data_IF_695336123779
#
_entry.id   IF_695336123779
#
_cell.length_a   1.000
_cell.length_b   1.000
_cell.length_c   1.000
_cell.angle_alpha   90.00
_cell.angle_beta   90.00
_cell.angle_gamma   90.00
#
_symmetry.space_group_name_H-M   'P 1'
#
loop_
_entity.id
_entity.type
_entity.pdbx_description
1 polymer ?
#
# COMPACT_ATOMS: atom_id res chain seq x y z
N UNK A 1 11.14 12.37 -16.99
CA UNK A 1 10.76 11.41 -15.56
C UNK A 1 10.21 11.89 -14.90
N UNK A 2 8.38 12.47 -14.66
CA UNK A 2 8.11 13.25 -13.56
C UNK A 2 7.37 12.46 -12.77
N UNK A 3 6.73 12.84 -11.66
CA UNK A 3 5.83 11.87 -10.56
C UNK A 3 6.08 12.76 -9.12
N UNK A 4 4.92 12.87 -8.68
CA UNK A 4 4.67 13.20 -6.81
C UNK A 4 4.81 12.24 -6.14
N UNK A 5 6.08 12.02 -5.10
CA UNK A 5 6.37 11.31 -4.28
C UNK A 5 5.50 12.31 -2.89
N UNK A 6 4.60 11.08 -2.17
CA UNK A 6 3.71 11.59 -1.23
C UNK A 6 4.17 10.53 0.06
N UNK A 7 4.24 11.29 1.34
CA UNK A 7 3.98 10.62 1.95
C UNK A 7 2.98 11.29 3.33
N UNK A 8 1.95 10.41 4.44
CA UNK A 8 1.42 10.97 5.52
C UNK A 8 1.69 10.32 6.77
N UNK A 9 1.88 11.21 7.70
CA UNK A 9 1.39 10.98 8.96
C UNK A 9 -0.03 10.85 9.31
N UNK A 10 -0.43 9.72 10.36
CA UNK A 10 -1.90 9.77 10.92
C UNK A 10 -1.69 9.84 12.36
N UNK A 11 -2.95 10.50 12.86
CA UNK A 11 -3.01 10.47 14.17
C UNK A 11 -3.47 9.44 15.38
N UNK A 12 -3.74 8.52 14.64
CA UNK A 12 -4.23 7.18 15.13
C UNK A 12 -4.46 5.92 14.15
N UNK A 13 -4.38 4.77 14.18
CA UNK A 13 -4.43 3.56 13.77
C UNK A 13 -5.89 3.81 12.47
N UNK A 14 -6.71 4.79 12.20
CA UNK A 14 -7.34 5.05 11.57
C UNK A 14 -6.70 5.73 10.24
N UNK A 15 -6.84 5.22 8.99
CA UNK A 15 -6.05 5.56 7.98
C UNK A 15 -6.63 7.04 7.56
N UNK A 16 -7.94 7.27 7.93
CA UNK A 16 -8.15 8.73 7.33
C UNK A 16 -8.35 9.77 8.48
N UNK A 17 -7.56 9.67 9.57
CA UNK A 17 -7.23 10.63 10.80
C UNK A 17 -5.46 11.11 10.36
N UNK A 18 -5.45 11.83 8.79
CA UNK A 18 -4.43 12.23 8.25
C UNK A 18 -3.91 13.47 9.09
N UNK A 19 -2.52 13.87 9.79
CA UNK A 19 -2.40 14.33 10.62
C UNK A 19 -1.21 15.47 9.57
N UNK A 20 -0.50 15.08 8.94
CA UNK A 20 0.70 15.72 8.05
C UNK A 20 0.20 14.97 7.01
N UNK A 21 0.84 16.10 5.32
CA UNK A 21 0.86 15.22 4.28
C UNK A 21 2.19 15.83 3.89
N UNK A 22 3.44 15.19 2.95
CA UNK A 22 4.81 15.46 2.71
C UNK A 22 4.58 15.04 1.00
N UNK A 23 4.69 16.67 0.35
CA UNK A 23 4.85 16.02 -1.41
C UNK A 23 5.65 17.01 -1.68
N UNK A 24 7.06 16.00 -2.54
CA UNK A 24 7.57 16.25 -3.33
C UNK A 24 7.91 15.91 -4.92
N UNK A 25 7.58 16.81 -5.53
CA UNK A 25 7.81 17.07 -7.12
C UNK A 25 9.15 16.43 -7.70
N UNK A 26 9.28 15.41 -8.68
CA UNK A 26 10.36 14.84 -9.15
C UNK A 26 9.91 15.60 -10.86
N UNK A 27 10.77 16.21 -11.47
CA UNK A 27 11.46 16.16 -12.71
C UNK A 27 12.77 15.46 -13.38
N UNK A 28 12.60 14.91 -13.89
CA UNK A 28 14.15 14.28 -14.22
C UNK A 28 15.12 13.98 -13.38
N UNK A 29 15.07 13.12 -12.42
CA UNK A 29 15.17 12.76 -11.16
C UNK A 29 15.86 13.81 -10.12
N UNK A 30 15.64 15.26 -10.45
CA UNK A 30 15.66 16.47 -9.27
C UNK A 30 14.18 16.94 -8.88
N UNK A 31 14.63 17.25 -7.79
CA UNK A 31 13.42 17.49 -6.77
C UNK A 31 12.83 19.18 -7.74
N UNK A 32 11.73 19.27 -7.55
CA UNK A 32 11.48 20.58 -8.28
C UNK A 32 10.21 21.36 -7.15
N UNK A 33 9.77 20.71 -6.84
CA UNK A 33 8.30 21.53 -5.88
C UNK A 33 8.35 20.69 -4.64
N UNK A 34 8.38 21.35 -3.63
CA UNK A 34 8.27 20.99 -1.71
C UNK A 34 6.76 21.18 -1.30
N UNK A 35 6.07 20.32 -0.73
CA UNK A 35 4.66 20.92 0.00
C UNK A 35 5.07 20.00 1.00
N UNK A 36 4.62 20.51 2.42
CA UNK A 36 3.98 20.07 3.49
C UNK A 36 3.29 20.80 4.16
N UNK A 37 2.08 19.86 4.96
CA UNK A 37 1.05 20.53 5.56
C UNK A 37 0.59 19.54 6.76
N UNK A 38 0.61 20.37 7.89
CA UNK A 38 0.19 19.80 9.11
C UNK A 38 -1.44 19.71 9.37
N UNK A 39 -2.29 18.85 9.28
CA UNK A 39 -3.76 18.60 9.36
C UNK A 39 -4.40 18.49 10.53
N UNK A 40 -5.57 19.53 10.68
CA UNK A 40 -6.29 18.97 12.30
C UNK A 40 -7.06 17.67 11.95
N UNK A 41 -7.26 16.66 12.24
CA UNK A 41 -7.70 15.52 11.32
C UNK A 41 -9.12 15.04 12.75
N UNK A 42 -9.15 16.38 13.31
CA UNK A 42 -10.64 16.07 14.11
C UNK A 42 -10.57 14.63 14.90
N UNK A 43 -9.68 14.30 14.74
CA UNK A 43 -9.73 12.80 15.66
C UNK A 43 -8.62 12.76 17.19
N UNK A 44 -8.83 12.04 18.12
CA UNK A 44 -8.01 11.77 19.35
C UNK A 44 -6.60 10.44 18.31
N UNK A 45 -5.11 11.23 19.36
CA UNK A 45 -4.54 11.19 18.74
C UNK A 45 -3.63 9.88 19.56
N UNK A 46 -3.33 8.85 18.57
CA UNK A 46 -2.76 7.48 19.82
C UNK A 46 -1.02 7.88 20.12
N UNK A 47 -1.13 7.54 21.55
CA UNK A 47 0.63 7.60 22.01
C UNK A 47 1.65 6.86 21.24
N UNK A 48 1.08 6.09 20.38
CA UNK A 48 2.00 4.72 19.84
C UNK A 48 1.98 6.00 18.68
N UNK A 49 1.20 6.67 17.45
CA UNK A 49 1.69 7.66 16.67
C UNK A 49 2.42 8.61 17.41
N UNK A 50 1.98 9.35 17.72
CA UNK A 50 3.25 10.15 18.73
C UNK A 50 4.03 9.70 18.67
N UNK A 51 4.45 8.38 19.11
CA UNK A 51 5.82 8.06 19.44
C UNK A 51 6.58 7.95 18.45
N UNK A 52 6.23 7.48 17.12
CA UNK A 52 6.59 7.45 15.65
C UNK A 52 7.11 8.95 15.22
N UNK A 53 6.27 9.85 14.92
CA UNK A 53 6.06 11.16 14.37
C UNK A 53 6.47 12.67 15.12
N UNK A 54 6.02 12.29 16.24
CA UNK A 54 6.07 13.56 17.23
C UNK A 54 5.38 14.51 17.26
N UNK A 55 4.12 14.58 15.71
CA UNK A 55 3.23 15.23 15.87
C UNK A 55 2.03 15.25 17.03
N UNK A 56 1.75 16.34 17.56
CA UNK A 56 0.72 16.19 19.03
C UNK A 56 -0.73 17.10 18.58
N UNK A 57 -1.93 16.89 19.75
CA UNK A 57 -3.16 17.30 19.09
C UNK A 57 -2.94 18.98 19.00
N UNK A 58 -1.75 19.15 20.03
CA UNK A 58 -1.05 21.08 20.16
C UNK A 58 -1.17 21.73 19.00
N UNK A 59 0.07 20.80 18.43
CA UNK A 59 0.93 21.06 16.80
C UNK A 59 -0.48 21.24 15.35
N UNK A 60 -1.34 20.55 15.33
CA UNK A 60 -2.49 20.32 14.51
C UNK A 60 -3.67 21.58 15.03
N UNK A 61 -3.55 22.12 15.95
CA UNK A 61 -4.85 22.22 16.78
C UNK A 61 -5.48 23.93 15.77
N UNK A 62 -4.62 24.30 15.31
CA UNK A 62 -5.37 25.67 14.35
C UNK A 62 -4.62 25.46 13.04
N UNK A 63 -3.84 24.29 12.77
CA UNK A 63 -4.16 23.89 11.49
C UNK A 63 -5.56 23.40 10.84
N UNK A 64 -5.20 23.43 9.12
CA UNK A 64 -6.61 23.42 8.33
C UNK A 64 -6.88 21.56 8.64
N UNK A 65 -8.44 21.65 8.52
CA UNK A 65 -9.04 19.92 8.00
C UNK A 65 -8.13 19.67 6.80
N UNK A 66 -8.40 17.91 6.60
CA UNK A 66 -8.57 17.87 5.26
C UNK A 66 -9.27 18.05 4.24
N UNK A 67 -10.53 18.57 4.64
CA UNK A 67 -11.46 19.18 3.33
C UNK A 67 -11.13 20.68 2.93
N UNK A 68 -10.16 21.33 3.72
CA UNK A 68 -9.84 22.54 3.79
C UNK A 68 -8.77 22.49 2.61
N UNK A 69 -8.17 21.71 2.97
CA UNK A 69 -6.81 21.50 1.71
C UNK A 69 -7.04 20.52 0.34
N UNK A 70 -8.18 20.22 0.37
CA UNK A 70 -8.33 18.93 -0.38
C UNK A 70 -8.42 19.78 -1.82
N UNK A 71 -8.51 21.24 -2.31
CA UNK A 71 -8.47 21.97 -3.14
C UNK A 71 -7.23 21.95 -3.81
N UNK A 72 -5.90 22.10 -2.74
CA UNK A 72 -4.82 22.16 -2.85
C UNK A 72 -3.96 21.20 -3.09
N UNK A 73 -4.32 19.89 -2.13
CA UNK A 73 -3.76 18.50 -2.64
C UNK A 73 -4.37 18.06 -4.41
N UNK A 74 -5.14 18.25 -4.45
CA UNK A 74 -6.15 18.25 -6.10
C UNK A 74 -5.18 18.86 -7.26
N UNK A 75 -4.85 20.11 -6.85
CA UNK A 75 -4.10 21.18 -7.57
C UNK A 75 -2.49 20.40 -8.01
N UNK A 76 -2.01 19.84 -7.08
CA UNK A 76 -0.90 19.43 -6.71
C UNK A 76 -0.56 18.33 -7.35
N UNK A 77 -1.33 17.25 -7.27
CA UNK A 77 -1.78 15.77 -7.78
C UNK A 77 -2.28 15.84 -9.16
N UNK A 78 -3.00 17.00 -9.82
CA UNK A 78 -3.92 16.81 -11.13
C UNK A 78 -2.65 16.29 -12.33
N UNK A 79 -3.08 15.59 -13.24
CA UNK A 79 -2.23 14.99 -14.19
C UNK A 79 -0.96 14.43 -13.39
N UNK A 80 -1.04 14.02 -12.23
CA UNK A 80 0.91 13.66 -12.19
C UNK A 80 0.75 12.24 -11.84
N UNK A 81 1.57 10.99 -11.57
CA UNK A 81 1.83 10.09 -11.19
C UNK A 81 2.13 10.04 -9.55
N UNK A 82 1.17 9.73 -8.82
CA UNK A 82 1.26 10.14 -7.54
C UNK A 82 2.49 8.62 -6.75
N UNK A 83 3.52 8.75 -6.17
CA UNK A 83 4.26 7.52 -5.83
C UNK A 83 4.78 7.84 -4.48
N UNK A 84 3.74 6.87 -3.67
CA UNK A 84 4.11 6.19 -2.31
C UNK A 84 5.32 4.79 -1.78
N UNK A 85 5.89 5.04 -0.80
CA UNK A 85 6.60 3.73 -0.35
C UNK A 85 5.72 3.18 0.46
N UNK A 86 5.01 2.84 -0.47
CA UNK A 86 3.97 1.18 0.18
C UNK A 86 2.12 1.83 -0.25
N UNK A 87 1.38 0.94 -0.06
CA UNK A 87 0.17 1.31 -0.38
C UNK A 87 -0.41 2.17 1.09
N UNK A 88 0.34 2.34 2.00
CA UNK A 88 -0.60 2.94 3.11
C UNK A 88 -1.28 4.35 2.88
N UNK A 89 -0.02 4.86 2.14
CA UNK A 89 -0.35 6.54 1.52
C UNK A 89 -1.58 6.95 0.98
N UNK A 90 -1.70 6.29 -0.19
CA UNK A 90 -2.88 5.83 -1.22
C UNK A 90 -4.15 5.71 -0.35
N UNK A 91 -3.93 4.52 0.52
CA UNK A 91 -4.95 4.41 1.38
C UNK A 91 -5.61 5.15 1.98
N UNK A 92 -5.10 5.76 3.18
CA UNK A 92 -5.25 7.07 3.83
C UNK A 92 -5.96 8.13 2.94
N UNK A 93 -5.36 8.19 1.95
CA UNK A 93 -5.63 9.68 1.49
C UNK A 93 -7.00 9.04 0.79
N UNK A 94 -7.48 7.81 0.03
CA UNK A 94 -8.69 6.98 -0.62
C UNK A 94 -9.79 6.93 1.10
N UNK A 95 -9.30 7.23 2.09
CA UNK A 95 -10.27 6.66 3.55
C UNK A 95 -10.58 8.56 3.75
N UNK A 96 -9.55 9.26 3.72
CA UNK A 96 -9.97 10.69 4.05
C UNK A 96 -10.87 11.33 3.15
N UNK A 97 -10.53 11.62 2.03
CA UNK A 97 -11.55 11.28 0.59
C UNK A 97 -12.98 11.38 0.37
N UNK A 98 -13.26 9.90 1.40
CA UNK A 98 -14.32 9.09 1.06
C UNK A 98 -15.06 9.96 2.53
N UNK A 99 -14.41 9.85 3.25
CA UNK A 99 -15.16 10.09 4.50
C UNK A 99 -15.55 11.75 4.69
N UNK A 100 -15.12 12.47 3.61
CA UNK A 100 -15.16 14.05 3.48
C UNK A 100 -15.82 14.05 2.17
N UNK A 101 -16.53 12.91 1.61
CA UNK A 101 -17.52 12.93 0.49
C UNK A 101 -16.93 13.87 -1.23
N UNK A 102 -15.38 13.54 -1.06
CA UNK A 102 -14.67 13.94 -1.82
C UNK A 102 -14.34 13.36 -3.10
N UNK A 103 -14.17 13.77 -4.38
CA UNK A 103 -13.61 12.88 -5.73
C UNK A 103 -12.33 13.58 -6.01
N UNK A 104 -11.16 12.69 -5.55
CA UNK A 104 -9.91 12.42 -5.29
C UNK A 104 -9.53 10.47 -6.66
N UNK A 105 -9.22 11.65 -8.14
CA UNK A 105 -8.97 10.20 -9.00
C UNK A 105 -7.16 10.91 -9.36
N UNK A 106 -6.21 10.24 -8.80
CA UNK A 106 -5.23 10.14 -9.24
C UNK A 106 -4.60 8.81 -9.58
N UNK A 107 -3.03 8.16 -10.73
CA UNK A 107 -2.84 7.68 -10.86
C UNK A 107 -1.76 7.20 -9.82
N UNK A 108 -1.47 5.71 -9.59
CA UNK A 108 -0.44 5.61 -8.34
C UNK A 108 0.45 4.74 -8.35
N UNK A 109 1.59 4.74 -8.36
CA UNK A 109 2.51 4.12 -8.23
C UNK A 109 3.21 3.52 -6.64
N UNK A 110 3.01 2.45 -6.48
CA UNK A 110 3.95 2.10 -5.16
C UNK A 110 5.13 1.17 -5.50
N UNK A 111 6.51 2.16 -4.90
CA UNK A 111 7.80 2.19 -4.97
C UNK A 111 7.86 0.96 -4.44
N UNK A 112 7.46 0.46 -3.53
CA UNK A 112 8.34 -0.90 -2.75
C UNK A 112 7.91 -2.06 -3.45
N UNK A 113 7.20 -2.17 -4.55
CA UNK A 113 7.03 -3.20 -5.61
C UNK A 113 8.11 -3.17 -6.30
N UNK A 114 8.66 -1.81 -7.12
CA UNK A 114 10.00 -1.69 -7.48
C UNK A 114 10.65 -1.82 -6.88
N UNK A 115 11.40 -1.68 -5.55
CA UNK A 115 12.00 -1.88 -4.74
C UNK A 115 13.05 -3.59 -4.61
N UNK A 116 11.41 -4.04 -4.41
CA UNK A 116 11.75 -5.30 -4.76
C UNK A 116 12.17 -6.64 -5.35
N UNK A 117 11.78 -5.82 -6.84
CA UNK A 117 11.71 -6.33 -8.17
C UNK A 117 13.70 -5.82 -8.26
N UNK A 118 14.15 -4.35 -7.78
CA UNK A 118 15.30 -3.93 -7.96
C UNK A 118 16.32 -4.58 -7.16
N UNK A 119 15.94 -4.94 -5.79
CA UNK A 119 17.05 -5.13 -4.97
C UNK A 119 16.17 -6.62 -4.47
N UNK A 120 16.47 -7.62 -5.33
CA UNK A 120 16.38 -9.17 -4.10
C UNK A 120 16.79 -9.44 -3.45
N UNK A 121 17.88 -8.98 -3.32
CA UNK A 121 19.12 -9.43 -2.55
C UNK A 121 18.52 -8.57 -0.61
N UNK A 122 17.57 -7.64 -0.82
CA UNK A 122 17.34 -7.67 0.61
C UNK A 122 16.72 -7.78 0.87
N UNK A 123 15.60 -9.47 0.59
CA UNK A 123 14.42 -9.71 0.59
C UNK A 123 14.82 -10.52 2.64
N UNK A 124 15.74 -11.05 2.96
CA UNK A 124 16.18 -11.36 3.90
C UNK A 124 16.69 -9.78 5.32
N UNK A 125 16.90 -8.95 4.79
CA UNK A 125 17.12 -7.90 5.27
C UNK A 125 15.99 -6.78 5.70
N UNK A 126 14.68 -6.97 5.13
CA UNK A 126 13.71 -6.17 4.44
C UNK A 126 13.86 -4.78 3.85
N UNK A 127 12.83 -4.29 3.58
CA UNK A 127 12.84 -3.39 2.46
C UNK A 127 12.29 -1.61 2.63
N UNK A 128 12.23 -1.62 4.21
CA UNK A 128 11.84 -0.44 4.47
C UNK A 128 12.62 0.44 4.39
N UNK A 129 12.09 1.67 3.76
CA UNK A 129 12.53 3.14 3.39
C UNK A 129 13.72 3.31 4.07
N UNK A 130 14.28 3.26 5.33
CA UNK A 130 15.13 3.69 5.80
C UNK A 130 16.54 2.81 5.29
N UNK A 131 15.96 1.46 5.27
CA UNK A 131 17.33 0.37 4.63
C UNK A 131 18.05 0.44 3.62
N UNK A 132 16.89 1.10 2.55
CA UNK A 132 17.05 1.06 1.15
C UNK A 132 18.00 2.52 0.94
N UNK A 133 17.21 3.72 1.84
CA UNK A 133 18.17 5.38 1.87
C UNK A 133 19.88 4.37 2.63
N UNK A 134 19.90 3.81 3.44
CA UNK A 134 21.41 3.48 3.91
C UNK A 134 21.93 3.09 3.16
N UNK A 135 21.41 1.78 2.30
CA UNK A 135 21.99 1.19 1.24
C UNK A 135 22.01 2.22 0.05
N UNK A 136 21.24 3.21 -0.23
CA UNK A 136 21.99 4.16 -1.15
C UNK A 136 22.95 5.29 -0.42
N UNK A 137 23.29 5.41 0.47
CA UNK A 137 24.22 6.06 1.36
C UNK A 137 23.61 7.58 1.84
N UNK A 138 22.29 7.46 1.67
CA UNK A 138 21.70 8.91 2.17
C UNK A 138 21.05 8.71 2.91
N UNK A 139 20.80 10.17 4.16
CA UNK A 139 20.17 10.15 5.48
C UNK A 139 19.27 10.91 5.56
N UNK A 140 17.93 10.75 6.23
CA UNK A 140 16.67 11.76 6.50
C UNK A 140 16.33 11.27 7.41
N UNK A 141 15.63 12.74 7.75
CA UNK A 141 14.61 12.79 9.01
C UNK A 141 13.36 11.58 9.18
N UNK A 142 13.61 10.51 9.67
CA UNK A 142 12.39 9.38 9.22
C UNK A 142 11.08 10.11 9.59
N UNK A 143 9.69 9.62 9.37
CA UNK A 143 8.41 9.71 10.43
C UNK A 143 7.97 11.16 10.19
N UNK A 144 9.05 12.26 8.85
CA UNK A 144 8.58 13.29 8.50
C UNK A 144 7.68 13.28 7.54
N UNK A 145 6.71 13.66 7.21
CA UNK A 145 5.84 13.28 6.04
C UNK A 145 6.89 13.60 4.89
N UNK A 146 7.36 14.84 4.55
CA UNK A 146 7.71 15.67 3.12
C UNK A 146 9.30 14.85 3.07
N UNK A 147 9.81 14.64 4.46
CA UNK A 147 11.52 14.01 4.31
C UNK A 147 11.01 12.65 3.99
N UNK A 148 9.99 11.73 4.48
CA UNK A 148 9.90 10.47 3.38
C UNK A 148 9.04 10.73 1.73
N UNK A 149 8.99 11.15 2.09
CA UNK A 149 8.52 11.53 0.73
C UNK A 149 9.78 11.92 -0.49
N UNK A 150 10.63 12.66 0.22
CA UNK A 150 11.77 12.68 -0.70
C UNK A 150 12.45 11.65 -0.36
N UNK A 151 12.60 11.02 0.40
CA UNK A 151 13.63 9.70 0.04
C UNK A 151 12.83 8.64 -0.20
N UNK A 152 11.53 8.73 -0.34
CA UNK A 152 10.82 8.00 -1.32
C UNK A 152 11.17 8.41 -2.90
N UNK A 153 10.73 9.76 -3.18
CA UNK A 153 11.30 9.83 -4.40
C UNK A 153 12.69 9.57 -5.15
N UNK A 154 13.82 9.79 -4.31
CA UNK A 154 14.92 9.74 -4.35
C UNK A 154 15.14 7.88 -4.53
N UNK A 155 14.22 7.42 -3.95
CA UNK A 155 14.34 6.25 -4.13
C UNK A 155 14.07 5.45 -5.46
N UNK A 156 12.75 6.20 -5.88
CA UNK A 156 12.43 6.16 -7.01
C UNK A 156 13.08 6.33 -8.09
N UNK A 157 13.53 7.47 -7.92
CA UNK A 157 14.32 8.66 -9.11
C UNK A 157 15.95 7.45 -9.25
N UNK A 158 16.77 6.91 -8.24
CA UNK A 158 17.87 5.75 -8.48
C UNK A 158 17.23 5.09 -9.31
N UNK A 159 16.20 4.07 -8.82
CA UNK A 159 15.90 2.71 -9.73
C UNK A 159 15.46 2.92 -11.17
N UNK A 160 14.59 4.43 -11.49
CA UNK A 160 14.83 5.09 -13.29
C UNK A 160 16.43 5.10 -13.70
N UNK A 161 16.93 5.51 -13.64
CA UNK A 161 18.18 5.41 -13.58
C UNK A 161 19.22 5.46 -13.96
N UNK A 162 19.31 3.81 -12.86
CA UNK A 162 19.79 2.80 -13.14
C UNK A 162 19.50 1.55 -13.55
N UNK A 163 18.67 1.84 -14.22
CA UNK A 163 17.75 0.44 -14.60
C UNK A 163 17.78 0.79 -16.18
N UNK A 164 17.94 1.91 -16.14
CA UNK A 164 17.45 3.01 -17.74
C UNK A 164 15.97 2.55 -18.17
N UNK A 165 15.42 2.22 -17.62
CA UNK A 165 14.09 2.19 -18.06
C UNK A 165 13.29 2.99 -16.93
N UNK A 166 11.96 3.69 -17.98
CA UNK A 166 10.75 4.05 -17.69
C UNK A 166 9.98 3.75 -17.07
N UNK A 167 8.96 5.47 -16.16
CA UNK A 167 7.93 4.93 -15.35
C UNK A 167 7.15 4.25 -15.23
N UNK A 168 6.89 4.42 -17.20
CA UNK A 168 5.68 3.36 -17.80
C UNK A 168 5.79 1.92 -17.50
N UNK A 169 7.25 1.51 -18.13
CA UNK A 169 7.93 0.63 -18.41
C UNK A 169 7.43 -0.70 -16.64
N UNK A 170 7.96 0.55 -15.50
CA UNK A 170 7.63 0.21 -13.84
C UNK A 170 6.41 -0.12 -13.65
N UNK A 171 5.52 0.44 -14.28
CA UNK A 171 4.15 0.72 -13.73
C UNK A 171 3.39 -0.84 -14.59
N UNK A 172 4.38 -0.83 -15.62
CA UNK A 172 3.61 -2.61 -16.15
C UNK A 172 4.66 -3.56 -15.73
N UNK A 173 5.97 -3.54 -15.15
CA UNK A 173 6.30 -4.72 -14.82
C UNK A 173 6.25 -4.75 -12.92
N UNK A 174 5.47 -3.82 -12.22
CA UNK A 174 4.87 -4.14 -10.89
C UNK A 174 3.68 -4.42 -10.83
N UNK A 175 2.78 -4.95 -11.87
CA UNK A 175 1.95 -5.60 -12.04
C UNK A 175 2.31 -6.77 -12.68
N UNK A 176 2.96 -7.16 -12.98
CA UNK A 176 3.39 -8.76 -13.19
C UNK A 176 4.24 -9.09 -11.71
N UNK A 177 3.92 -10.43 -11.37
CA UNK A 177 4.36 -11.09 -10.39
C UNK A 177 5.85 -11.12 -10.62
N UNK A 178 6.37 -11.46 -9.51
CA UNK A 178 8.26 -11.52 -9.50
C UNK A 178 8.10 -12.95 -9.97
N UNK A 179 9.32 -12.78 -10.62
CA UNK A 179 9.55 -14.35 -11.54
C UNK A 179 10.24 -15.30 -10.33
N UNK A 180 9.90 -16.62 -10.33
CA UNK A 180 10.55 -17.52 -9.72
C UNK A 180 11.54 -17.64 -10.14
N UNK A 181 12.72 -17.87 -9.15
CA UNK A 181 13.57 -18.20 -9.46
C UNK A 181 13.56 -19.87 -9.03
N UNK A 182 14.21 -20.50 -10.15
CA UNK A 182 13.93 -22.07 -10.35
C UNK A 182 14.25 -22.59 -8.36
N UNK A 183 13.48 -23.58 -7.99
CA UNK A 183 14.48 -23.88 -6.60
C UNK A 183 13.55 -23.48 -5.40
N UNK A 184 13.01 -22.21 -5.51
CA UNK A 184 12.39 -21.74 -4.32
C UNK A 184 11.03 -22.22 -4.25
N UNK A 185 10.25 -23.08 -3.30
CA UNK A 185 9.27 -23.57 -2.89
C UNK A 185 8.25 -22.27 -2.52
N UNK A 186 7.45 -21.95 -3.14
CA UNK A 186 6.74 -20.87 -2.31
C UNK A 186 6.23 -21.42 -0.54
N UNK A 187 6.89 -21.12 0.01
CA UNK A 187 6.26 -21.48 1.58
C UNK A 187 4.98 -20.64 1.53
N UNK A 188 4.63 -21.79 2.44
CA UNK A 188 3.24 -21.67 2.26
C UNK A 188 2.67 -20.49 3.74
N UNK A 189 1.94 -19.45 2.71
CA UNK A 189 1.25 -18.58 3.49
C UNK A 189 0.28 -19.04 4.65
N UNK A 190 -0.58 -20.19 4.69
CA UNK A 190 -1.35 -20.56 5.64
C UNK A 190 -0.76 -20.24 6.78
N UNK A 191 -1.31 -19.66 7.54
CA UNK A 191 -1.05 -19.42 8.99
C UNK A 191 -3.14 -18.95 9.52
N UNK A 192 -2.94 -19.66 11.18
CA UNK A 192 -3.89 -19.24 11.96
C UNK A 192 -4.06 -18.07 12.39
N UNK A 193 -5.25 -18.25 12.70
CA UNK A 193 -6.00 -16.65 13.01
C UNK A 193 -5.68 -16.09 14.39
N UNK A 194 -5.56 -15.05 14.59
CA UNK A 194 -5.34 -14.56 15.81
C UNK A 194 -6.98 -15.31 16.83
N UNK A 195 -6.93 -15.85 17.90
CA UNK A 195 -8.08 -15.74 18.19
C UNK A 195 -9.04 -15.06 19.21
N UNK A 196 -8.39 -14.05 19.24
CA UNK A 196 -8.94 -12.66 20.03
C UNK A 196 -9.44 -11.57 18.69
N UNK A 197 -9.14 -11.98 17.39
CA UNK A 197 -9.20 -10.96 16.45
C UNK A 197 -10.80 -10.96 15.86
N UNK A 198 -11.33 -9.71 15.89
CA UNK A 198 -12.52 -9.96 14.70
C UNK A 198 -13.03 -10.44 13.77
N UNK A 199 -12.24 -11.56 13.36
CA UNK A 199 -12.44 -12.27 11.87
C UNK A 199 -12.26 -13.69 12.42
N UNK A 200 -12.05 -13.84 14.11
CA UNK A 200 -11.80 -15.56 14.35
C UNK A 200 -12.74 -16.14 13.72
N UNK A 201 -12.73 -17.58 13.08
CA UNK A 201 -13.21 -17.92 12.89
C UNK A 201 -13.54 -18.56 10.97
N UNK A 202 -12.87 -17.44 10.88
CA UNK A 202 -12.72 -16.82 9.15
C UNK A 202 -11.68 -17.32 8.38
N UNK A 203 -12.03 -17.63 7.07
CA UNK A 203 -11.10 -18.65 6.26
C UNK A 203 -11.05 -17.74 4.94
N UNK A 204 -9.67 -17.17 4.98
CA UNK A 204 -9.04 -16.33 3.86
C UNK A 204 -7.95 -16.77 2.59
N UNK A 205 -8.34 -16.51 1.49
CA UNK A 205 -7.51 -16.87 0.65
C UNK A 205 -7.07 -15.62 -0.66
N UNK A 206 -5.97 -15.62 -0.87
CA UNK A 206 -5.36 -14.85 -1.93
C UNK A 206 -5.07 -14.99 -2.69
N UNK A 207 -5.57 -14.01 -4.05
CA UNK A 207 -5.16 -14.46 -5.69
C UNK A 207 -4.71 -13.31 -6.29
N UNK A 208 -4.32 -13.28 -7.54
CA UNK A 208 -3.69 -12.21 -7.87
C UNK A 208 -2.45 -11.80 -7.74
N UNK A 209 -2.23 -10.82 -8.35
CA UNK A 209 -0.75 -9.80 -7.74
C UNK A 209 -1.69 -8.96 -6.93
N UNK A 210 -0.84 -9.16 -5.31
CA UNK A 210 -1.43 -7.43 -4.71
C UNK A 210 -0.58 -6.36 -4.84
N UNK A 211 -1.19 -5.47 -3.56
CA UNK A 211 0.07 -4.23 -3.88
C UNK A 211 1.06 -4.39 -2.70
N UNK A 212 0.45 -5.43 -1.64
CA UNK A 212 1.54 -5.90 -0.63
C UNK A 212 2.19 -7.34 -0.77
N UNK A 213 3.23 -7.72 -0.20
CA UNK A 213 3.34 -9.42 -0.49
C UNK A 213 2.83 -10.54 0.32
N UNK A 214 2.43 -10.98 -0.11
CA UNK A 214 1.41 -11.95 0.32
C UNK A 214 1.52 -12.17 1.11
N UNK A 215 2.75 -12.48 1.82
CA UNK A 215 3.26 -13.04 3.42
C UNK A 215 3.25 -11.43 4.45
N UNK A 216 2.76 -11.03 3.78
CA UNK A 216 2.51 -9.39 4.35
C UNK A 216 0.80 -9.33 4.84
N UNK A 217 0.22 -9.92 3.32
CA UNK A 217 -1.18 -9.41 3.56
C UNK A 217 -1.61 -10.87 4.20
N UNK A 218 -1.08 -11.72 4.32
CA UNK A 218 -1.42 -13.21 5.11
C UNK A 218 -1.34 -12.73 6.98
N UNK A 219 -0.27 -12.25 6.76
CA UNK A 219 0.43 -11.84 8.40
C UNK A 219 -1.01 -10.45 9.18
N UNK A 220 -1.49 -9.75 8.22
CA UNK A 220 -2.59 -8.84 8.68
C UNK A 220 -3.74 -9.08 8.72
N UNK A 221 -3.74 -9.96 7.76
CA UNK A 221 -5.17 -10.91 8.06
C UNK A 221 -5.67 -12.06 9.58
N UNK A 222 -4.07 -12.61 9.51
CA UNK A 222 -3.87 -13.77 10.48
C UNK A 222 -3.84 -12.77 12.17
N UNK A 223 -3.67 -11.54 11.77
CA UNK A 223 -3.83 -10.88 13.43
C UNK A 223 -4.78 -10.17 13.32
N UNK A 224 -5.80 -9.74 12.15
CA UNK A 224 -7.41 -9.43 12.69
C UNK A 224 -8.11 -11.02 12.56
N UNK A 225 -7.55 -12.15 12.59
CA UNK A 225 -8.22 -13.40 13.59
C UNK A 225 -8.53 -14.32 11.83
N UNK A 226 -7.98 -14.15 10.60
CA UNK A 226 -8.25 -15.11 9.71
C UNK A 226 -7.47 -16.26 9.50
N UNK A 227 -8.25 -17.12 9.30
CA UNK A 227 -7.30 -18.10 8.95
C UNK A 227 -6.81 -18.21 7.60
N UNK A 228 -5.47 -17.95 7.16
CA UNK A 228 -5.31 -17.89 5.74
C UNK A 228 -4.67 -19.20 5.33
N UNK A 229 -5.21 -19.34 4.17
CA UNK A 229 -5.48 -20.40 3.44
C UNK A 229 -4.17 -20.68 2.04
N UNK A 230 -3.76 -21.40 2.07
CA UNK A 230 -3.00 -21.39 0.40
C UNK A 230 -4.39 -21.47 -0.97
N UNK A 231 -5.07 -22.18 -0.27
CA UNK A 231 -5.90 -22.37 -1.32
C UNK A 231 -7.51 -22.45 -1.28
N UNK A 232 -8.26 -22.13 -2.19
CA UNK A 232 -9.74 -22.20 -2.27
C UNK A 232 -10.22 -23.58 -1.51
N UNK A 233 -10.85 -23.38 -0.51
CA UNK A 233 -11.86 -25.40 -0.61
C UNK A 233 -12.95 -25.13 -0.05
N UNK A 234 -13.64 -26.20 1.02
CA UNK A 234 -15.16 -25.75 1.65
C UNK A 234 -14.65 -24.68 2.70
N UNK A 235 -13.82 -24.49 3.36
CA UNK A 235 -13.50 -23.69 4.68
C UNK A 235 -13.53 -22.38 4.32
N UNK A 236 -13.28 -22.11 2.58
CA UNK A 236 -12.86 -20.54 2.43
C UNK A 236 -14.15 -19.65 2.88
N UNK A 237 -13.97 -18.63 3.53
CA UNK A 237 -15.02 -17.50 3.77
C UNK A 237 -14.78 -16.74 3.10
N UNK A 238 -13.08 -16.29 2.43
CA UNK A 238 -13.30 -14.95 2.15
C UNK A 238 -11.99 -15.38 0.74
N UNK A 239 -12.50 -14.71 -0.51
CA UNK A 239 -11.26 -14.89 -1.37
C UNK A 239 -10.90 -13.01 -1.89
N UNK A 240 -9.93 -12.67 -1.62
CA UNK A 240 -9.34 -11.64 -1.95
C UNK A 240 -8.96 -11.71 -3.14
N UNK A 241 -9.28 -10.89 -4.00
CA UNK A 241 -8.38 -10.75 -5.20
C UNK A 241 -7.58 -9.38 -5.57
N UNK A 242 -6.35 -9.75 -5.80
CA UNK A 242 -5.60 -8.60 -6.26
C UNK A 242 -5.54 -8.22 -8.20
N UNK A 243 -4.90 -7.32 -8.57
CA UNK A 243 -4.75 -7.20 -10.10
C UNK A 243 -4.41 -8.89 -10.61
N UNK A 244 -5.02 -9.19 -11.34
CA UNK A 244 -5.03 -9.96 -12.52
C UNK A 244 -4.20 -9.79 -13.54
N UNK A 245 -3.48 -10.87 -13.57
CA UNK A 245 -2.42 -10.65 -15.24
C UNK A 245 -2.90 -11.70 -16.37
N UNK A 246 -3.71 -10.78 -17.32
CA UNK A 246 -4.49 -11.22 -18.40
C UNK A 246 -3.53 -12.49 -19.05
N UNK A 247 -2.37 -12.15 -19.32
CA UNK A 247 -1.38 -13.05 -19.51
C UNK A 247 -1.08 -14.58 -19.04
N UNK A 248 -0.96 -14.40 -17.90
CA UNK A 248 -0.86 -15.62 -17.14
C UNK A 248 -2.46 -16.60 -17.25
N UNK A 249 -3.13 -15.83 -17.67
CA UNK A 249 -4.67 -16.88 -17.25
C UNK A 249 -4.95 -17.33 -18.16
N UNK A 250 -4.29 -17.79 -19.27
CA UNK A 250 -4.01 -18.23 -20.33
C UNK A 250 -5.67 -18.34 -21.63
N UNK A 251 -5.84 -17.03 -21.66
CA UNK A 251 -7.11 -16.88 -22.40
C UNK A 251 -8.51 -16.79 -21.31
N UNK A 252 -7.93 -16.98 -20.05
CA UNK A 252 -9.23 -16.76 -19.20
C UNK A 252 -9.22 -15.40 -18.67
N UNK A 253 -10.28 -14.92 -18.14
CA UNK A 253 -10.69 -13.97 -17.44
C UNK A 253 -10.58 -13.84 -16.01
N UNK A 254 -10.40 -14.97 -15.52
CA UNK A 254 -10.37 -15.20 -14.41
C UNK A 254 -8.82 -15.95 -13.29
N UNK A 255 -8.76 -15.93 -12.44
CA UNK A 255 -7.56 -16.87 -11.80
C UNK A 255 -8.14 -18.38 -11.78
N UNK A 256 -7.63 -19.37 -11.86
CA UNK A 256 -8.05 -20.83 -10.85
C UNK A 256 -8.71 -20.51 -9.61
N UNK A 257 -8.25 -20.00 -8.81
CA UNK A 257 -8.28 -19.80 -7.19
C UNK A 257 -9.92 -19.39 -7.57
N UNK A 258 -10.09 -18.15 -8.54
CA UNK A 258 -11.34 -17.15 -8.52
C UNK A 258 -12.83 -18.12 -9.03
N UNK A 259 -12.01 -19.06 -10.08
CA UNK A 259 -13.06 -19.75 -10.84
C UNK A 259 -13.58 -20.58 -9.99
N UNK A 260 -12.54 -21.14 -9.16
CA UNK A 260 -13.03 -22.18 -8.08
C UNK A 260 -13.94 -21.92 -7.07
N UNK A 261 -13.80 -20.85 -7.06
CA UNK A 261 -14.44 -19.89 -5.92
C UNK A 261 -15.70 -19.94 -6.07
N UNK A 262 -16.14 -19.38 -7.13
CA UNK A 262 -17.03 -18.98 -7.92
C UNK A 262 -17.97 -20.77 -8.39
N UNK A 263 -16.92 -21.51 -8.30
CA UNK A 263 -18.11 -23.03 -8.80
C UNK A 263 -18.30 -23.64 -7.14
N UNK A 264 -18.13 -22.94 -5.90
CA UNK A 264 -18.55 -23.57 -4.56
C UNK A 264 -19.15 -22.69 -4.00
N UNK A 265 -19.81 -21.12 -5.07
CA UNK A 265 -20.76 -20.46 -4.56
C UNK A 265 -21.67 -20.96 -5.15
N UNK A 266 -21.75 -21.28 -6.08
CA UNK A 266 -22.79 -22.54 -7.01
C UNK A 266 -23.13 -23.36 -6.47
N UNK A 267 -22.39 -24.23 -5.52
CA UNK A 267 -22.87 -25.16 -4.87
C UNK A 267 -23.31 -24.72 -3.50
N UNK A 268 -23.93 -23.63 -3.07
CA UNK A 268 -24.20 -23.31 -1.92
C UNK A 268 -23.25 -22.57 -0.66
N UNK A 269 -21.73 -22.30 -1.17
CA UNK A 269 -21.21 -21.86 -0.16
C UNK A 269 -20.82 -20.98 0.13
N UNK A 270 -20.91 -19.91 1.45
CA UNK A 270 -20.91 -18.80 1.87
C UNK A 270 -19.82 -17.94 1.37
N UNK A 271 -19.42 -18.04 0.28
CA UNK A 271 -17.47 -17.17 -0.02
C UNK A 271 -18.24 -15.85 -0.80
N UNK A 272 -17.39 -15.04 0.03
CA UNK A 272 -17.23 -13.56 -0.12
C UNK A 272 -15.74 -13.44 -0.89
N UNK A 273 -16.32 -13.02 -1.96
CA UNK A 273 -15.27 -12.55 -3.16
C UNK A 273 -15.27 -11.09 -2.92
N UNK A 274 -13.92 -10.25 -2.19
CA UNK A 274 -13.76 -8.85 -2.72
C UNK A 274 -12.38 -8.39 -3.19
N UNK A 275 -12.40 -7.12 -3.20
CA UNK A 275 -11.12 -6.12 -3.93
C UNK A 275 -10.41 -6.33 -2.82
N UNK A 276 -8.64 -6.51 -3.37
CA UNK A 276 -7.52 -6.26 -1.76
C UNK A 276 -7.79 -4.84 -1.25
N UNK A 277 -8.47 -4.13 -1.98
CA UNK A 277 -8.74 -2.60 -1.23
C UNK A 277 -9.94 -2.93 0.12
N UNK A 278 -11.13 -3.71 -0.21
CA UNK A 278 -12.01 -3.93 0.85
C UNK A 278 -11.48 -4.52 1.79
N UNK A 279 -10.69 -5.63 1.66
CA UNK A 279 -9.88 -6.36 2.67
C UNK A 279 -9.04 -5.28 3.59
N UNK A 280 -8.25 -4.94 3.21
CA UNK A 280 -7.75 -3.59 3.78
C UNK A 280 -8.51 -2.55 4.43
N UNK A 281 -9.96 -2.32 3.91
CA UNK A 281 -10.63 -1.64 4.23
C UNK A 281 -11.24 -2.56 6.10
N UNK A 282 -11.43 -3.87 6.00
CA UNK A 282 -12.12 -4.50 6.73
C UNK A 282 -10.95 -4.65 7.84
N UNK A 283 -9.94 -5.35 7.62
CA UNK A 283 -8.56 -4.93 8.68
C UNK A 283 -8.43 -3.64 9.43
N UNK A 284 -8.82 -2.50 8.84
CA UNK A 284 -8.11 -1.43 9.15
C UNK A 284 -9.53 -0.68 9.85
N UNK A 285 -10.39 -1.09 10.13
CA UNK A 285 -11.05 -0.42 10.50
C UNK A 285 -11.47 -0.50 12.28
#
# INVERSE_FOLDING_TARGET
>A
MDFVAIDVETANECPSSICQIGMARFENGEIKETWVQLINPKAEFSAMNISIHGITPKDVKNSPTFLDIAGELKQKSQGQLLASYGAFDRFAIQKATAKNNLLFAADWFDITRAVRRYWPDCAQKGYGLAKIAKKLKFDFEHHHALADAIAAGKVLSHILSESGQDIAWWQSRVKKPMAWQEGQRVNSVATAGDTEGPFYGEAIVFTGALAVPRAEAAKIASQAGFDVLDGVNKKTTFLVVGEQDLQRLAGQEKSAKHRKAESLIEKGQPIKIIEEKDFFNMVSC
#
